data_IF_817702067019
#
_entry.id   IF_817702067019
#
_cell.length_a   1.000
_cell.length_b   1.000
_cell.length_c   1.000
_cell.angle_alpha   90.00
_cell.angle_beta   90.00
_cell.angle_gamma   90.00
#
_symmetry.space_group_name_H-M   'P 1'
#
loop_
_entity.id
_entity.type
_entity.pdbx_description
1 polymer ?
#
# COMPACT_ATOMS: atom_id res chain seq x y z
N UNK A 1 26.66 -15.22 1.14
CA UNK A 1 25.12 -14.67 0.98
C UNK A 1 23.62 -16.00 1.16
N UNK A 2 22.79 -15.69 2.25
CA UNK A 2 22.23 -16.89 1.96
C UNK A 2 20.55 -16.25 1.25
N UNK A 3 20.46 -17.42 0.35
CA UNK A 3 19.44 -16.75 -0.92
C UNK A 3 18.37 -17.77 -0.30
N UNK A 4 18.36 -18.54 0.40
CA UNK A 4 16.75 -19.16 0.66
C UNK A 4 15.97 -18.15 1.49
N UNK A 5 14.67 -18.41 1.69
CA UNK A 5 13.35 -17.45 2.41
C UNK A 5 13.59 -18.00 3.54
N UNK A 6 13.73 -17.09 4.58
CA UNK A 6 13.33 -17.71 5.83
C UNK A 6 11.86 -18.75 6.22
N UNK A 7 11.82 -19.66 6.55
CA UNK A 7 10.70 -20.36 6.77
C UNK A 7 9.71 -19.74 7.53
N UNK A 8 9.41 -19.08 8.13
CA UNK A 8 8.37 -18.29 9.26
C UNK A 8 7.44 -17.27 7.47
N UNK A 9 8.39 -16.76 6.92
CA UNK A 9 7.48 -16.68 5.63
C UNK A 9 7.19 -17.16 4.13
N UNK A 10 7.56 -19.07 4.94
CA UNK A 10 7.23 -19.29 3.33
C UNK A 10 5.60 -19.46 2.82
N UNK A 11 4.57 -19.41 4.17
CA UNK A 11 3.03 -19.65 3.91
C UNK A 11 2.72 -17.98 3.25
N UNK A 12 3.37 -17.24 3.56
CA UNK A 12 3.26 -15.83 3.22
C UNK A 12 3.70 -16.12 1.67
N UNK A 13 4.80 -15.90 0.99
CA UNK A 13 5.30 -16.22 -0.17
C UNK A 13 4.68 -17.10 -0.81
N UNK A 14 4.40 -18.43 -0.70
CA UNK A 14 3.42 -19.56 -1.41
C UNK A 14 1.63 -19.20 -1.86
N UNK A 15 1.48 -18.17 -0.60
CA UNK A 15 -0.01 -17.75 -1.06
C UNK A 15 0.06 -16.51 -1.82
N UNK A 16 1.11 -15.44 -1.88
CA UNK A 16 1.52 -14.33 -2.58
C UNK A 16 1.64 -14.93 -4.34
N UNK A 17 2.33 -16.05 -4.46
CA UNK A 17 2.60 -16.74 -5.28
C UNK A 17 1.84 -17.48 -6.32
N UNK A 18 0.60 -17.67 -5.16
CA UNK A 18 -0.51 -18.71 -5.83
C UNK A 18 -1.70 -17.60 -6.71
N UNK A 19 -1.43 -16.44 -6.01
CA UNK A 19 -1.93 -15.37 -6.67
C UNK A 19 -1.76 -15.07 -7.70
N UNK A 20 -0.14 -14.69 -7.86
CA UNK A 20 0.50 -14.24 -9.01
C UNK A 20 -0.14 -15.12 -10.17
N UNK A 21 0.01 -15.96 -10.05
CA UNK A 21 0.33 -17.26 -10.95
C UNK A 21 -1.35 -17.82 -11.38
N UNK A 22 -2.37 -17.61 -10.19
CA UNK A 22 -3.94 -18.27 -10.70
C UNK A 22 -4.75 -16.66 -10.82
N UNK A 23 -4.15 -15.78 -10.61
CA UNK A 23 -5.31 -14.37 -10.72
C UNK A 23 -4.48 -13.31 -11.62
N UNK A 24 -3.31 -13.30 -11.56
CA UNK A 24 -2.46 -12.13 -12.62
C UNK A 24 -2.03 -12.55 -13.10
N UNK A 25 -1.19 -13.40 -13.50
CA UNK A 25 -0.80 -14.01 -14.70
C UNK A 25 -1.89 -14.05 -16.15
N UNK A 26 -3.10 -14.80 -15.74
CA UNK A 26 -4.07 -15.26 -16.66
C UNK A 26 -4.51 -13.75 -17.38
N UNK A 27 -4.85 -12.68 -16.57
CA UNK A 27 -5.16 -11.57 -17.19
C UNK A 27 -4.14 -10.29 -17.72
N UNK A 28 -2.93 -10.27 -17.12
CA UNK A 28 -1.70 -9.63 -17.47
C UNK A 28 -1.87 -9.68 -19.12
N UNK A 29 -1.44 -10.22 -19.92
CA UNK A 29 -1.88 -10.18 -21.31
C UNK A 29 -2.80 -9.03 -22.22
N UNK A 30 -4.11 -9.31 -21.14
CA UNK A 30 -5.28 -9.25 -21.56
C UNK A 30 -5.35 -7.15 -21.59
N UNK A 31 -4.71 -7.40 -20.35
CA UNK A 31 -4.73 -6.02 -19.61
C UNK A 31 -3.80 -4.83 -20.41
N UNK A 32 -2.68 -5.74 -20.37
CA UNK A 32 -1.47 -5.33 -21.60
C UNK A 32 -2.07 -4.69 -22.94
N UNK A 33 -2.55 -5.76 -23.66
CA UNK A 33 -3.43 -5.14 -25.24
C UNK A 33 -4.72 -4.28 -25.30
N UNK A 34 -5.07 -4.09 -23.93
CA UNK A 34 -6.32 -3.47 -23.77
C UNK A 34 -5.97 -2.24 -23.06
N UNK A 35 -5.13 -1.78 -23.34
CA UNK A 35 -4.20 -0.15 -23.06
C UNK A 35 -5.93 0.52 -22.10
N UNK A 36 -5.27 0.94 -20.84
CA UNK A 36 -6.39 2.06 -20.38
C UNK A 36 -7.91 1.37 -19.96
N UNK A 37 -8.01 0.16 -19.94
CA UNK A 37 -9.21 -0.87 -19.50
C UNK A 37 -8.87 -1.17 -17.89
N UNK A 38 -9.59 -0.87 -17.30
CA UNK A 38 -9.64 -0.87 -16.13
C UNK A 38 -9.84 -2.58 -15.68
N UNK A 39 -8.60 -3.65 -14.72
CA UNK A 39 -8.89 -4.24 -14.53
C UNK A 39 -10.24 -4.78 -13.65
N UNK A 40 -10.94 -5.05 -13.89
CA UNK A 40 -12.34 -5.18 -13.16
C UNK A 40 -12.25 -6.54 -11.79
N UNK A 41 -11.19 -7.54 -12.31
CA UNK A 41 -10.96 -8.18 -11.51
C UNK A 41 -10.09 -8.01 -9.68
N UNK A 42 -9.86 -7.09 -10.23
CA UNK A 42 -9.30 -6.64 -8.92
C UNK A 42 -9.79 -6.04 -8.14
N UNK A 43 -10.97 -5.73 -8.48
CA UNK A 43 -11.89 -5.04 -7.20
C UNK A 43 -12.66 -6.46 -6.64
N UNK A 44 -12.68 -7.55 -7.38
CA UNK A 44 -12.71 -8.63 -6.59
C UNK A 44 -11.70 -9.29 -5.60
N UNK A 45 -10.67 -9.15 -5.85
CA UNK A 45 -9.23 -9.77 -5.23
C UNK A 45 -9.88 -8.76 -3.93
N UNK A 46 -9.31 -7.47 -4.33
CA UNK A 46 -9.38 -6.28 -2.86
C UNK A 46 -10.59 -7.10 -1.83
N UNK A 47 -11.79 -7.18 -2.62
CA UNK A 47 -12.75 -7.11 -1.64
C UNK A 47 -12.64 -8.46 -1.04
N UNK A 48 -11.91 -9.44 -1.64
CA UNK A 48 -11.64 -10.49 -0.89
C UNK A 48 -10.88 -9.97 0.11
N UNK A 49 -9.62 -9.48 -0.06
CA UNK A 49 -8.51 -9.25 0.93
C UNK A 49 -9.67 -8.42 2.29
N UNK A 50 -9.94 -7.40 1.92
CA UNK A 50 -10.42 -6.94 2.74
C UNK A 50 -11.97 -8.06 3.81
N UNK A 51 -12.16 -8.63 3.13
CA UNK A 51 -13.17 -9.54 3.87
C UNK A 51 -11.99 -11.22 4.73
N UNK A 52 -10.76 -10.98 4.62
CA UNK A 52 -10.00 -11.82 5.37
C UNK A 52 -9.65 -11.11 6.20
N UNK A 53 -9.21 -10.02 6.59
CA UNK A 53 -8.82 -8.46 7.12
C UNK A 53 -10.08 -8.18 8.51
N UNK A 54 -11.25 -8.13 8.11
CA UNK A 54 -12.58 -7.77 8.95
C UNK A 54 -12.33 -8.61 9.92
N UNK A 55 -12.23 -10.44 9.93
CA UNK A 55 -11.87 -11.12 10.93
C UNK A 55 -10.87 -10.87 11.91
N UNK A 56 -9.96 -9.84 11.57
CA UNK A 56 -8.97 -9.14 12.77
C UNK A 56 -9.46 -7.97 13.00
N UNK A 57 -9.06 -8.02 14.09
CA UNK A 57 -9.31 -6.67 15.05
C UNK A 57 -8.56 -5.80 14.43
N UNK A 58 -8.30 -5.57 13.71
CA UNK A 58 -7.04 -4.14 12.34
C UNK A 58 -8.41 -3.41 11.92
N UNK A 59 -7.98 -2.01 12.43
CA UNK A 59 -8.31 -1.07 11.82
C UNK A 59 -8.03 -1.11 10.66
N UNK A 60 -8.85 -0.57 9.27
CA UNK A 60 -8.43 -0.11 7.97
C UNK A 60 -8.04 1.32 7.88
N UNK A 61 -7.23 1.31 6.62
CA UNK A 61 -6.90 2.33 6.16
C UNK A 61 -5.44 3.51 6.89
N UNK A 62 -5.55 4.60 7.08
CA UNK A 62 -5.00 5.65 7.63
C UNK A 62 -4.69 4.97 9.23
N UNK A 63 -6.23 4.98 9.68
CA UNK A 63 -5.69 4.58 11.05
C UNK A 63 -4.97 3.18 11.33
N UNK A 64 -4.57 2.33 10.64
CA UNK A 64 -4.47 0.75 10.37
C UNK A 64 -2.50 1.43 10.68
N UNK A 65 -2.28 2.56 9.66
CA UNK A 65 -0.66 2.86 9.69
C UNK A 65 -0.54 3.26 10.80
N UNK A 66 -1.23 4.33 12.11
CA UNK A 66 -0.94 4.86 13.21
C UNK A 66 -0.84 4.09 13.77
N UNK A 67 -1.89 2.83 14.21
CA UNK A 67 -1.63 1.65 14.81
C UNK A 67 0.00 1.21 14.85
N UNK A 68 0.28 1.34 13.71
CA UNK A 68 1.42 0.16 13.32
C UNK A 68 2.71 0.81 14.00
N UNK A 69 2.68 2.62 13.63
CA UNK A 69 3.71 3.21 13.63
C UNK A 69 3.70 3.79 15.64
N UNK A 70 2.43 3.21 16.20
CA UNK A 70 2.61 3.35 17.56
C UNK A 70 3.13 2.54 18.16
N UNK A 71 3.37 1.31 18.14
CA UNK A 71 4.49 -0.28 18.51
C UNK A 71 6.02 -0.08 18.27
N UNK A 72 6.32 0.88 18.66
CA UNK A 72 8.05 1.12 18.77
C UNK A 72 8.48 0.63 20.26
N UNK A 73 8.76 -0.52 19.66
CA UNK A 73 9.43 -1.72 20.65
C UNK A 73 10.57 -0.97 20.47
N UNK A 74 12.01 -0.99 21.10
CA UNK A 74 13.05 -0.63 20.89
C UNK A 74 14.09 -2.37 20.27
N UNK A 75 14.16 -2.29 18.89
CA UNK A 75 14.99 -3.60 18.53
C UNK A 75 14.59 -4.16 17.21
N UNK A 76 15.01 -5.11 17.18
CA UNK A 76 15.03 -5.11 15.43
C UNK A 76 13.82 -6.01 14.78
N UNK A 77 13.19 -5.22 14.78
CA UNK A 77 11.45 -5.52 14.01
C UNK A 77 11.46 -6.60 13.39
N UNK A 78 10.57 -7.59 13.82
CA UNK A 78 9.81 -8.76 13.67
C UNK A 78 9.77 -9.20 12.18
N UNK A 79 10.65 -8.49 10.83
CA UNK A 79 10.75 -8.89 9.24
C UNK A 79 9.68 -8.46 8.69
N UNK A 80 8.50 -7.50 9.18
CA UNK A 80 7.70 -7.26 8.85
C UNK A 80 7.87 -6.54 7.42
N UNK A 81 9.06 -6.15 7.19
CA UNK A 81 9.63 -5.28 5.94
C UNK A 81 9.77 -6.76 4.79
N UNK A 82 10.33 -7.49 5.44
CA UNK A 82 10.70 -8.74 4.64
C UNK A 82 9.99 -9.68 4.30
N UNK A 83 8.74 -9.56 5.21
CA UNK A 83 7.61 -10.13 4.49
C UNK A 83 6.60 -9.18 3.25
N UNK A 84 6.59 -8.19 3.95
CA UNK A 84 6.07 -7.42 2.48
C UNK A 84 6.98 -7.33 1.30
N UNK A 85 8.17 -7.35 1.65
CA UNK A 85 9.26 -7.70 0.37
C UNK A 85 8.96 -8.54 -0.43
N UNK A 86 8.69 -10.17 0.48
CA UNK A 86 8.68 -10.95 -0.37
C UNK A 86 7.42 -11.12 -1.06
N UNK A 87 6.16 -10.53 -0.44
CA UNK A 87 4.91 -10.75 -0.83
C UNK A 87 4.97 -10.06 -2.45
N UNK A 88 5.89 -9.24 -1.96
CA UNK A 88 5.71 -8.12 -3.20
C UNK A 88 6.44 -8.55 -4.62
N UNK A 89 7.12 -9.53 -4.18
CA UNK A 89 8.54 -10.03 -5.42
C UNK A 89 7.26 -11.36 -5.64
N UNK A 90 6.81 -12.00 -5.28
CA UNK A 90 5.82 -12.94 -5.65
C UNK A 90 4.70 -12.69 -6.59
N UNK A 91 4.09 -11.51 -6.17
CA UNK A 91 2.86 -10.82 -7.05
C UNK A 91 3.41 -9.91 -8.28
N UNK A 92 4.55 -9.52 -8.22
CA UNK A 92 5.60 -8.65 -9.15
C UNK A 92 5.78 -10.14 -10.49
N UNK A 93 5.83 -11.45 -10.13
CA UNK A 93 6.01 -12.56 -11.04
C UNK A 93 5.13 -13.02 -11.27
N UNK A 94 3.75 -12.29 -10.75
CA UNK A 94 2.51 -12.42 -11.92
C UNK A 94 2.21 -11.61 -12.83
N UNK A 95 1.98 -10.30 -12.03
CA UNK A 95 2.59 -8.84 -13.32
C UNK A 95 2.63 -7.37 -12.14
N UNK A 96 3.79 -6.84 -12.42
CA UNK A 96 3.96 -5.15 -11.71
C UNK A 96 2.99 -4.75 -11.83
N UNK A 97 2.24 -4.38 -12.99
CA UNK A 97 1.51 -3.23 -13.63
C UNK A 97 0.07 -3.35 -12.74
N UNK A 98 -0.71 -5.03 -12.58
CA UNK A 98 -1.57 -5.07 -12.13
C UNK A 98 -1.33 -5.12 -10.36
N UNK A 99 -0.45 -5.21 -10.14
CA UNK A 99 0.07 -5.25 -8.49
C UNK A 99 -0.25 -3.38 -8.14
N UNK A 100 0.34 -2.59 -9.23
CA UNK A 100 0.35 -1.22 -8.63
C UNK A 100 -1.22 -0.60 -9.19
N UNK A 101 -1.91 -1.04 -9.74
CA UNK A 101 -3.37 -1.16 -10.09
C UNK A 101 -4.29 -1.44 -9.39
N UNK A 102 -3.92 -2.39 -7.88
CA UNK A 102 -4.62 -2.73 -7.21
C UNK A 102 -5.29 -2.02 -6.47
N UNK A 103 -6.28 -1.86 -6.00
CA UNK A 103 -7.26 -0.82 -5.21
C UNK A 103 -6.95 -0.55 -4.00
N UNK A 104 -6.91 0.50 -3.07
CA UNK A 104 -6.94 0.36 -1.55
C UNK A 104 -5.34 0.12 -1.08
N UNK A 105 -4.23 0.75 -1.70
CA UNK A 105 -2.83 0.47 -1.53
C UNK A 105 -3.02 1.26 -0.66
N UNK A 106 -3.42 2.68 -0.66
CA UNK A 106 -3.44 3.83 0.65
C UNK A 106 -1.48 3.84 1.02
N UNK A 107 -0.93 4.24 -0.42
CA UNK A 107 0.21 5.00 -0.50
C UNK A 107 0.53 6.12 0.34
N UNK A 108 -0.59 6.91 0.84
CA UNK A 108 -0.82 8.01 1.49
C UNK A 108 -1.24 8.01 2.88
N UNK A 109 -1.49 6.69 3.15
CA UNK A 109 -2.30 6.43 4.49
C UNK A 109 -1.00 6.71 5.71
N UNK A 110 0.49 6.29 5.25
CA UNK A 110 1.81 6.31 6.04
C UNK A 110 2.12 7.49 6.13
N UNK A 111 1.95 8.73 5.29
CA UNK A 111 2.05 10.51 5.52
C UNK A 111 1.06 11.05 6.74
N UNK A 112 0.16 10.66 6.60
CA UNK A 112 -1.14 10.96 7.19
C UNK A 112 -0.77 10.31 8.63
N UNK A 113 -0.82 9.20 8.56
CA UNK A 113 -0.08 8.50 10.35
C UNK A 113 0.73 8.83 10.90
N UNK A 114 1.85 9.80 9.71
CA UNK A 114 2.88 10.04 10.79
C UNK A 114 3.10 11.04 10.65
N UNK A 115 2.26 11.98 10.51
CA UNK A 115 1.79 13.80 11.30
C UNK A 115 0.54 14.12 11.96
N UNK A 116 -0.66 13.31 11.46
CA UNK A 116 -2.03 13.08 12.18
C UNK A 116 -2.15 13.08 13.41
N UNK A 117 -3.01 14.16 14.23
CA UNK A 117 -3.72 13.95 15.68
C UNK A 117 -4.66 12.83 15.59
N UNK A 118 -5.56 12.55 16.82
CA UNK A 118 -6.14 11.22 17.11
C UNK A 118 -7.00 11.67 16.74
N UNK A 119 -7.46 12.90 16.62
CA UNK A 119 -9.32 13.27 15.87
C UNK A 119 -8.82 13.20 14.27
N UNK A 120 -7.36 13.26 13.88
CA UNK A 120 -7.61 13.39 12.34
C UNK A 120 -7.11 11.83 12.05
N UNK A 121 -6.92 10.85 12.76
CA UNK A 121 -6.93 9.29 12.83
C UNK A 121 -8.54 9.14 12.43
N UNK A 122 -8.85 9.33 13.34
CA UNK A 122 -10.12 9.45 13.55
C UNK A 122 -11.23 9.25 12.30
N UNK A 123 -10.86 10.55 12.31
CA UNK A 123 -11.41 11.42 10.68
C UNK A 123 -11.24 10.95 9.95
N UNK A 124 -10.43 9.79 9.55
CA UNK A 124 -9.55 9.20 8.53
C UNK A 124 -9.58 8.07 8.28
N UNK A 125 -10.13 7.35 9.48
CA UNK A 125 -10.23 5.92 9.62
C UNK A 125 -10.92 5.49 8.47
N UNK A 126 -10.67 4.29 7.71
CA UNK A 126 -11.34 3.35 6.42
C UNK A 126 -11.01 4.36 5.63
N UNK A 127 -10.29 5.61 5.54
CA UNK A 127 -9.99 6.37 4.23
C UNK A 127 -8.79 5.94 3.58
N UNK A 128 -8.76 5.61 1.56
CA UNK A 128 -7.52 5.15 1.40
C UNK A 128 -7.29 6.55 0.66
N UNK A 129 -5.65 6.83 1.07
CA UNK A 129 -5.05 8.25 0.33
C UNK A 129 -4.34 7.70 -0.60
N UNK A 130 -4.47 8.37 -1.89
CA UNK A 130 -3.26 8.62 -2.53
C UNK A 130 -2.12 9.16 -2.45
N UNK A 131 -0.81 9.04 -3.36
CA UNK A 131 0.08 9.81 -2.96
C UNK A 131 0.42 10.62 -4.23
N UNK A 132 0.52 11.97 -4.51
CA UNK A 132 0.92 13.01 -5.29
C UNK A 132 2.47 13.58 -4.67
N UNK A 133 3.31 13.20 -5.10
CA UNK A 133 4.48 13.68 -4.27
C UNK A 133 5.66 14.45 -5.30
N UNK A 134 5.56 14.13 -5.99
CA UNK A 134 6.58 14.49 -7.64
C UNK A 134 6.31 15.71 -8.27
N UNK A 135 7.06 16.82 -7.54
CA UNK A 135 6.95 17.87 -8.32
C UNK A 135 8.17 18.60 -9.52
N UNK A 136 7.91 18.86 -10.62
CA UNK A 136 8.46 19.53 -11.83
C UNK A 136 10.24 19.84 -11.31
N UNK A 137 10.50 20.22 -10.20
CA UNK A 137 11.94 20.44 -9.92
C UNK A 137 12.03 19.44 -9.17
N UNK A 138 11.33 18.35 -8.19
CA UNK A 138 11.76 17.38 -7.22
C UNK A 138 11.43 16.28 -7.17
N UNK A 139 12.41 15.22 -7.80
CA UNK A 139 11.51 13.57 -7.72
C UNK A 139 12.19 13.47 -6.53
N UNK A 140 12.93 12.43 -6.79
CA UNK A 140 14.24 11.52 -5.63
C UNK A 140 14.61 12.32 -4.93
N UNK A 141 15.05 13.55 -4.53
CA UNK A 141 15.11 14.57 -3.84
C UNK A 141 13.36 15.08 -3.67
N UNK A 142 12.38 14.12 -2.38
CA UNK A 142 11.59 14.46 -1.56
C UNK A 142 11.53 15.75 -0.68
N UNK A 143 12.46 15.89 -0.13
CA UNK A 143 13.13 16.89 1.00
C UNK A 143 12.99 18.49 0.79
N UNK A 144 13.09 18.76 -1.11
CA UNK A 144 12.99 19.71 -1.22
C UNK A 144 11.82 20.00 -2.26
N UNK A 145 10.83 19.36 -1.72
CA UNK A 145 9.53 19.80 -2.02
C UNK A 145 9.12 21.21 -1.81
N UNK A 146 8.62 22.04 -2.92
CA UNK A 146 7.87 23.55 -2.73
C UNK A 146 6.45 23.60 -2.83
N UNK A 147 5.71 22.69 -2.84
CA UNK A 147 4.26 22.61 -2.42
C UNK A 147 4.05 23.10 -0.89
N UNK A 148 3.16 24.22 -0.95
CA UNK A 148 2.87 25.25 0.51
C UNK A 148 0.99 24.78 0.32
N UNK A 149 0.95 24.68 2.07
CA UNK A 149 -0.41 25.15 2.06
C UNK A 149 -0.75 26.29 2.70
N UNK A 150 -1.26 27.22 2.69
CA UNK A 150 -1.89 28.52 3.12
C UNK A 150 -2.98 28.48 3.61
N UNK A 151 -3.39 28.63 5.03
CA UNK A 151 -5.00 28.35 5.45
C UNK A 151 -5.41 29.63 5.27
N UNK A 152 -6.36 29.98 4.36
CA UNK A 152 -7.43 30.71 4.48
C UNK A 152 -8.92 30.73 4.46
N UNK A 153 -9.60 31.59 5.64
CA UNK A 153 -10.80 31.41 6.44
C UNK A 153 -10.57 29.57 6.84
N UNK A 154 -11.63 28.74 6.16
CA UNK A 154 -12.39 27.16 6.56
C UNK A 154 -11.65 26.38 5.43
N UNK A 155 -10.80 26.90 4.56
CA UNK A 155 -10.20 26.30 3.50
C UNK A 155 -8.56 26.15 3.48
N UNK A 156 -8.06 25.25 2.59
CA UNK A 156 -6.57 26.42 2.35
C UNK A 156 -6.04 26.26 0.80
N UNK A 157 -5.13 26.90 0.46
CA UNK A 157 -4.77 27.70 -0.88
C UNK A 157 -3.06 26.57 -0.85
N UNK A 158 -3.49 26.12 -1.93
CA UNK A 158 -2.12 25.07 -1.88
C UNK A 158 -1.59 25.53 -3.64
N UNK A 159 -0.48 25.69 -3.35
CA UNK A 159 0.52 26.37 -4.31
C UNK A 159 1.67 25.53 -4.48
#
# INVERSE_FOLDING_TARGET
MNLENPKKFKLLADQAHEVAVNFFRPISRKYDKAEHAYPKELDMLASLLDGMNEGSDSATGAATAGKRGAVREEGIRNGSNMSTALGVIELCYGDTGLLLTMPRQGLGNSAIAAVANDEQLERFAGKWAAMAITEPGTGSDSANIRTTAVKDGDDYIIN
#
